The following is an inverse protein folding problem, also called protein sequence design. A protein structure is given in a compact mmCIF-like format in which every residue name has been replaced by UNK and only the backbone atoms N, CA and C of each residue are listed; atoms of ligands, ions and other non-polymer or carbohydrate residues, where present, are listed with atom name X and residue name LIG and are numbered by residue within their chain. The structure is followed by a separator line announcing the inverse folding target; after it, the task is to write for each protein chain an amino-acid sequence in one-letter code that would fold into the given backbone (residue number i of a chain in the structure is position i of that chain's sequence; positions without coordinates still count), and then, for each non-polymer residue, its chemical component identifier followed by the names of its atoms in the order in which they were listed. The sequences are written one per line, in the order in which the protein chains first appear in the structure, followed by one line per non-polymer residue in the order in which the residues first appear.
data_IF_271920406637
#
_entry.id   IF_271920406637
#
_cell.length_a   1.000
_cell.length_b   1.000
_cell.length_c   1.000
_cell.angle_alpha   90.00
_cell.angle_beta   90.00
_cell.angle_gamma   90.00
#
_symmetry.space_group_name_H-M   'P 1'
#
loop_
_entity.id
_entity.type
_entity.pdbx_description
1 polymer ?
#
# COMPACT_ATOMS: atom_id res chain seq x y z
N UNK A 1 -20.02 -11.17 4.26
CA UNK A 1 -18.33 -10.49 4.67
C UNK A 1 -17.55 -10.69 3.93
N UNK A 2 -17.31 -9.35 2.95
CA UNK A 2 -15.94 -10.10 2.15
C UNK A 2 -15.00 -8.99 2.77
N UNK A 3 -13.70 -10.04 2.42
CA UNK A 3 -12.37 -8.95 2.95
C UNK A 3 -11.31 -9.33 1.70
N UNK A 4 -10.88 -8.26 1.97
CA UNK A 4 -9.97 -7.96 0.83
C UNK A 4 -8.32 -8.13 1.10
N UNK A 5 -7.25 -9.01 0.34
CA UNK A 5 -6.00 -8.26 0.65
C UNK A 5 -5.23 -7.70 -0.07
N UNK A 6 -4.12 -6.48 -0.41
CA UNK A 6 -3.28 -6.14 -1.10
C UNK A 6 -2.13 -6.48 -0.20
N UNK A 7 -1.37 -6.62 -1.07
CA UNK A 7 0.11 -6.23 -0.94
C UNK A 7 0.68 -4.84 -0.63
N UNK A 8 1.35 -4.16 -0.22
CA UNK A 8 1.86 -3.26 -0.78
C UNK A 8 2.56 -2.95 -1.72
N UNK A 9 2.55 -1.73 -2.28
CA UNK A 9 3.08 -1.61 -3.28
C UNK A 9 4.83 -1.49 -3.45
N UNK A 10 5.70 -1.15 -4.87
CA UNK A 10 7.19 -1.64 -4.71
C UNK A 10 7.52 -0.47 -3.52
N UNK A 11 8.77 -1.07 -3.48
CA UNK A 11 9.42 -0.22 -2.00
C UNK A 11 10.58 -0.02 -2.39
N UNK A 12 11.74 1.14 -1.93
CA UNK A 12 13.11 1.72 -1.99
C UNK A 12 13.66 -0.24 -1.70
N UNK A 13 13.20 -1.06 -0.89
CA UNK A 13 14.28 -1.82 -0.38
C UNK A 13 13.72 -3.28 -1.70
N UNK A 14 12.45 -3.13 -1.95
CA UNK A 14 12.43 -4.31 -2.93
C UNK A 14 13.02 -3.62 -4.64
N UNK A 15 13.69 -2.59 -4.73
CA UNK A 15 14.34 -2.10 -5.36
C UNK A 15 15.75 -2.67 -5.38
N UNK A 16 16.42 -2.42 -3.78
CA UNK A 16 17.65 -3.03 -3.67
C UNK A 16 17.78 -4.22 -3.19
N UNK A 17 16.99 -5.08 -3.21
CA UNK A 17 17.16 -6.44 -2.66
C UNK A 17 16.90 -6.35 -1.30
N UNK A 18 16.89 -5.77 -0.35
CA UNK A 18 16.99 -5.84 0.89
C UNK A 18 15.56 -6.48 1.99
N UNK A 19 15.50 -6.82 2.76
CA UNK A 19 15.07 -7.61 3.67
C UNK A 19 14.71 -5.83 4.88
N UNK A 20 13.35 -5.41 5.20
CA UNK A 20 12.85 -4.74 5.89
C UNK A 20 11.65 -5.51 7.12
N UNK A 21 12.33 -6.03 8.31
CA UNK A 21 11.09 -6.48 9.33
C UNK A 21 10.98 -5.24 10.49
N UNK A 22 11.97 -4.51 10.24
CA UNK A 22 11.12 -3.37 11.41
C UNK A 22 10.94 -2.27 10.95
N UNK A 23 9.64 -1.89 11.74
CA UNK A 23 9.15 -0.57 11.18
C UNK A 23 9.66 0.95 11.96
N UNK A 24 10.64 0.47 12.34
CA UNK A 24 11.25 1.47 12.90
C UNK A 24 12.49 1.81 11.88
N UNK A 25 12.77 1.39 10.67
CA UNK A 25 13.48 1.70 9.45
C UNK A 25 12.42 2.04 8.67
N UNK A 26 12.04 3.27 8.52
CA UNK A 26 11.59 3.51 7.39
C UNK A 26 11.42 3.60 5.34
N UNK A 27 10.62 2.37 5.30
CA UNK A 27 10.84 2.04 3.95
C UNK A 27 9.67 2.45 3.40
N UNK A 28 9.82 3.55 2.13
CA UNK A 28 8.86 4.40 1.67
C UNK A 28 8.47 3.59 0.07
N UNK A 29 7.21 3.47 -0.46
CA UNK A 29 7.20 2.87 -1.76
C UNK A 29 8.28 3.97 -2.72
N UNK A 30 8.58 3.49 -3.80
CA UNK A 30 8.63 4.03 -4.92
C UNK A 30 8.12 5.17 -5.65
N UNK A 31 8.28 5.77 -6.50
CA UNK A 31 7.16 6.35 -7.54
C UNK A 31 6.52 5.33 -7.94
N UNK A 32 7.14 3.99 -8.34
CA UNK A 32 6.26 3.17 -9.46
C UNK A 32 5.52 2.33 -8.24
N UNK A 33 5.72 2.21 -6.92
CA UNK A 33 4.89 1.88 -6.05
C UNK A 33 3.78 2.83 -6.10
N UNK A 34 3.79 3.98 -5.81
CA UNK A 34 2.70 4.91 -5.48
C UNK A 34 1.66 4.93 -7.20
N UNK A 35 1.98 4.44 -8.22
CA UNK A 35 1.46 4.20 -9.26
C UNK A 35 0.59 2.59 -9.43
N UNK A 36 1.72 1.84 -8.83
CA UNK A 36 0.57 0.67 -8.48
C UNK A 36 -0.48 0.98 -7.57
N UNK A 37 -0.45 1.59 -6.47
CA UNK A 37 -1.79 1.81 -5.96
C UNK A 37 -2.59 2.88 -6.21
N UNK A 38 -1.97 3.89 -7.07
CA UNK A 38 -3.35 4.72 -8.38
C UNK A 38 -3.96 3.63 -8.78
N UNK A 39 -3.33 2.71 -9.62
CA UNK A 39 -3.92 1.60 -10.11
C UNK A 39 -5.18 1.21 -9.68
N UNK A 40 -4.60 0.55 -8.55
CA UNK A 40 -5.38 -0.10 -7.59
C UNK A 40 -6.77 0.44 -6.97
N UNK A 41 -6.35 1.78 -6.92
CA UNK A 41 -7.59 2.58 -6.59
C UNK A 41 -8.95 3.02 -7.66
N UNK A 42 -8.24 2.99 -8.73
CA UNK A 42 -9.01 3.09 -10.15
C UNK A 42 -9.29 1.84 -10.25
N UNK A 43 -9.08 0.05 -9.68
CA UNK A 43 -10.25 -1.26 -10.46
C UNK A 43 -10.98 -1.02 -8.86
N UNK A 44 -10.61 -0.65 -7.89
CA UNK A 44 -11.07 -0.97 -6.67
C UNK A 44 -12.13 0.25 -6.50
N UNK A 45 -12.38 1.23 -7.21
CA UNK A 45 -13.58 2.55 -6.75
C UNK A 45 -14.77 2.15 -6.82
N UNK A 46 -15.56 1.12 -7.32
CA UNK A 46 -16.78 0.55 -7.01
C UNK A 46 -17.04 0.03 -6.17
N UNK A 47 -15.82 -0.54 -4.84
CA UNK A 47 -16.46 -1.54 -4.36
C UNK A 47 -15.84 0.03 -3.24
N UNK A 48 -17.52 -0.43 -1.76
CA UNK A 48 -17.46 0.68 -0.91
C UNK A 48 -16.57 -0.34 0.40
N UNK A 49 -16.03 0.01 1.24
CA UNK A 49 -15.25 -0.25 2.35
C UNK A 49 -15.87 0.31 3.59
N UNK A 50 -16.38 -0.70 4.46
CA UNK A 50 -16.65 0.45 6.03
C UNK A 50 -15.36 0.74 6.43
N UNK A 51 -14.13 -0.67 6.46
CA UNK A 51 -13.00 -0.03 7.02
C UNK A 51 -11.50 -0.21 6.46
N UNK A 52 -10.52 0.53 6.32
CA UNK A 52 -9.45 -0.15 5.56
C UNK A 52 -8.10 0.03 6.68
N UNK A 53 -7.81 -1.15 7.23
CA UNK A 53 -6.39 -1.84 7.86
C UNK A 53 -5.20 -1.21 7.11
N UNK A 54 -4.10 -0.80 7.65
CA UNK A 54 -2.23 -1.26 7.18
C UNK A 54 -1.51 -1.78 8.52
N UNK A 55 -0.72 -2.17 7.92
CA UNK A 55 0.46 -2.43 9.33
C UNK A 55 1.27 -1.09 9.48
N UNK A 56 2.10 -1.11 10.71
CA UNK A 56 2.38 0.69 10.81
C UNK A 56 3.90 0.57 10.04
N UNK A 57 4.40 0.09 9.00
CA UNK A 57 5.33 -0.02 8.07
C UNK A 57 4.55 1.13 6.88
N UNK A 58 5.27 2.32 6.89
CA UNK A 58 5.36 3.29 5.58
C UNK A 58 4.36 2.91 4.48
N UNK A 59 5.61 2.33 3.50
CA UNK A 59 5.13 1.31 2.51
C UNK A 59 3.95 1.06 2.46
N UNK A 60 3.41 0.22 3.54
CA UNK A 60 1.80 -0.12 3.21
C UNK A 60 0.74 0.68 4.15
N UNK A 61 1.39 1.54 4.72
CA UNK A 61 0.08 2.82 5.02
C UNK A 61 -0.14 3.82 4.19
N UNK A 62 0.93 3.92 2.99
CA UNK A 62 1.32 4.85 1.80
C UNK A 62 0.08 3.86 1.04
N UNK A 63 0.39 2.75 0.65
CA UNK A 63 -0.70 2.32 -0.19
C UNK A 63 -1.65 2.23 0.13
N UNK A 64 -2.24 1.92 1.12
CA UNK A 64 -3.47 1.74 1.49
C UNK A 64 -4.27 3.25 1.65
N UNK A 65 -3.52 4.69 1.56
CA UNK A 65 -3.85 5.99 1.86
C UNK A 65 -4.51 6.69 0.10
N UNK A 66 -3.46 5.82 -0.49
CA UNK A 66 -3.56 5.76 -2.05
C UNK A 66 -4.94 5.26 -2.31
N UNK A 67 -5.04 3.88 -2.01
CA UNK A 67 -5.71 2.83 -2.96
C UNK A 67 -7.10 3.08 -2.02
N UNK A 68 -7.01 3.65 -0.57
CA UNK A 68 -8.44 4.16 -0.57
C UNK A 68 -8.78 5.39 0.09
N UNK A 69 -8.48 6.45 -1.49
CA UNK A 69 -8.54 7.56 -1.60
C UNK A 69 -9.80 7.87 -1.86
N UNK A 70 -10.62 8.43 -1.27
CA UNK A 70 -12.01 8.98 -1.59
C UNK A 70 -13.17 8.06 -1.54
N UNK A 71 -12.86 7.03 -0.36
CA UNK A 71 -13.87 5.75 0.10
C UNK A 71 -14.12 6.27 1.28
#
# INVERSE_FOLDING_TARGET
MEIYFMRHGESEYNVKKLINFDPSVPVHLTENGKKQAEEAAGELKHIRFDAICSSEFPRARETAEIAGEGR
#
